data_IF_113140381873
#
_entry.id   IF_113140381873
#
_cell.length_a   1.000
_cell.length_b   1.000
_cell.length_c   1.000
_cell.angle_alpha   90.00
_cell.angle_beta   90.00
_cell.angle_gamma   90.00
#
_symmetry.space_group_name_H-M   'P 1'
#
loop_
_entity.id
_entity.type
_entity.pdbx_description
1 polymer ?
#
# COMPACT_ATOMS: atom_id res chain seq x y z
N UNK A 1 11.57 -9.64 -49.81
CA UNK A 1 10.80 -9.08 -48.81
C UNK A 1 12.38 -9.21 -47.89
N UNK A 2 13.18 -8.20 -47.95
CA UNK A 2 14.00 -8.74 -46.77
C UNK A 2 13.77 -7.95 -45.45
N UNK A 3 13.72 -9.10 -44.26
CA UNK A 3 13.50 -8.77 -43.17
C UNK A 3 14.69 -7.71 -42.80
N UNK A 4 14.47 -6.65 -41.90
CA UNK A 4 15.09 -5.56 -41.33
C UNK A 4 15.52 -6.06 -40.11
N UNK A 5 16.98 -6.90 -39.65
CA UNK A 5 17.66 -6.78 -38.89
C UNK A 5 17.62 -5.64 -37.66
N UNK A 6 16.80 -4.99 -37.17
CA UNK A 6 16.84 -4.30 -36.45
C UNK A 6 17.16 -4.45 -34.61
N UNK A 7 18.18 -4.37 -34.65
CA UNK A 7 18.99 -4.55 -33.46
C UNK A 7 18.16 -5.10 -32.15
N UNK A 8 18.59 -6.56 -32.13
CA UNK A 8 18.31 -6.96 -30.67
C UNK A 8 19.62 -6.83 -30.73
N UNK A 9 20.01 -6.41 -29.73
CA UNK A 9 20.72 -6.13 -28.53
C UNK A 9 20.69 -7.22 -27.54
N UNK A 10 22.04 -7.64 -27.47
CA UNK A 10 22.57 -9.10 -27.13
C UNK A 10 21.98 -9.22 -25.29
N UNK A 11 21.54 -10.05 -24.99
CA UNK A 11 21.50 -9.48 -23.41
C UNK A 11 22.34 -8.97 -22.51
N UNK A 12 23.57 -9.71 -22.79
CA UNK A 12 24.52 -9.33 -21.97
C UNK A 12 25.12 -7.92 -21.98
N UNK A 13 24.88 -7.20 -22.45
CA UNK A 13 24.91 -5.48 -22.45
C UNK A 13 23.81 -4.98 -22.10
N UNK A 14 22.64 -5.72 -21.78
CA UNK A 14 21.63 -4.52 -20.70
C UNK A 14 21.97 -3.88 -19.55
N UNK A 15 21.60 -2.66 -18.84
CA UNK A 15 22.30 -2.88 -17.62
C UNK A 15 21.37 -3.59 -16.75
N UNK A 16 21.63 -3.66 -15.32
CA UNK A 16 21.21 -4.36 -14.77
C UNK A 16 19.47 -3.83 -13.86
N UNK A 17 18.19 -4.33 -13.79
CA UNK A 17 17.07 -3.92 -13.56
C UNK A 17 17.01 -4.67 -11.84
N UNK A 18 16.94 -3.61 -10.80
CA UNK A 18 16.24 -4.04 -9.85
C UNK A 18 14.52 -3.83 -9.57
N UNK A 19 14.34 -4.95 -8.94
CA UNK A 19 12.85 -5.20 -8.72
C UNK A 19 12.44 -6.41 -7.38
N UNK A 20 11.54 -6.71 -7.26
CA UNK A 20 10.59 -7.18 -6.25
C UNK A 20 9.46 -8.49 -7.12
N UNK A 21 9.19 -9.81 -6.26
CA UNK A 21 8.95 -10.80 -6.74
C UNK A 21 8.20 -10.69 -6.29
N UNK A 22 6.63 -9.83 -7.40
CA UNK A 22 5.00 -9.87 -7.21
C UNK A 22 4.13 -11.33 -7.07
N UNK A 23 4.86 -12.31 -7.41
CA UNK A 23 3.99 -13.74 -7.84
C UNK A 23 5.13 -15.03 -8.32
N UNK A 24 5.17 -15.80 -7.81
CA UNK A 24 5.61 -17.10 -7.80
C UNK A 24 4.86 -18.53 -7.67
N UNK A 25 5.02 -18.77 -9.01
CA UNK A 25 4.43 -20.23 -8.78
C UNK A 25 4.73 -21.63 -9.05
N UNK A 26 5.42 -22.41 -7.64
CA UNK A 26 6.74 -23.16 -7.49
C UNK A 26 6.19 -23.98 -8.05
N UNK A 27 4.85 -25.06 -8.02
CA UNK A 27 4.63 -26.24 -8.98
C UNK A 27 4.52 -26.34 -10.87
N UNK A 28 5.12 -24.73 -11.38
CA UNK A 28 4.67 -24.11 -12.56
C UNK A 28 6.89 -24.21 -12.66
N UNK A 29 7.46 -23.60 -11.85
CA UNK A 29 8.78 -22.90 -12.10
C UNK A 29 8.74 -21.58 -12.59
N UNK A 30 7.67 -20.48 -12.55
CA UNK A 30 7.81 -19.29 -12.87
C UNK A 30 7.58 -18.11 -11.95
N UNK A 31 7.24 -17.07 -12.24
CA UNK A 31 7.06 -15.74 -11.50
C UNK A 31 7.27 -14.59 -12.20
N UNK A 32 7.11 -13.61 -11.78
CA UNK A 32 7.06 -12.28 -12.10
C UNK A 32 8.07 -11.11 -11.09
N UNK A 33 8.04 -10.46 -11.98
CA UNK A 33 9.13 -9.35 -11.19
C UNK A 33 8.42 -8.17 -11.43
N UNK A 34 7.86 -7.28 -10.42
CA UNK A 34 8.07 -5.81 -11.13
C UNK A 34 9.11 -4.99 -11.07
N UNK A 35 9.43 -4.36 -11.69
CA UNK A 35 10.58 -2.83 -11.49
C UNK A 35 10.01 -1.92 -10.60
N UNK A 36 10.75 -0.66 -10.87
CA UNK A 36 10.70 0.37 -9.84
C UNK A 36 9.61 1.33 -10.76
N UNK A 37 9.36 1.06 -11.85
CA UNK A 37 8.27 1.94 -12.73
C UNK A 37 6.81 1.20 -12.53
N UNK A 38 6.70 -0.24 -12.14
CA UNK A 38 5.62 -1.01 -12.05
C UNK A 38 5.06 -1.50 -13.35
N UNK A 39 6.63 -1.87 -14.29
CA UNK A 39 6.79 -3.11 -15.21
C UNK A 39 6.82 -4.36 -15.17
N UNK A 40 5.93 -5.11 -15.38
CA UNK A 40 6.04 -7.10 -14.97
C UNK A 40 7.21 -7.54 -16.03
N UNK A 41 7.87 -8.18 -15.32
CA UNK A 41 9.23 -8.48 -16.09
C UNK A 41 8.64 -10.48 -15.68
N UNK A 42 8.34 -11.24 -16.70
CA UNK A 42 8.68 -12.78 -16.66
C UNK A 42 9.64 -13.29 -16.02
N UNK A 43 9.82 -14.24 -15.46
CA UNK A 43 10.89 -15.38 -15.30
C UNK A 43 10.87 -16.18 -14.87
N UNK A 44 11.66 -17.09 -15.18
CA UNK A 44 11.37 -18.72 -14.84
C UNK A 44 12.55 -19.34 -13.74
N UNK A 45 12.05 -20.22 -13.52
CA UNK A 45 13.06 -21.08 -12.35
C UNK A 45 14.49 -20.59 -13.07
N UNK A 46 15.03 -21.81 -14.10
CA UNK A 46 16.02 -21.53 -14.87
C UNK A 46 16.59 -20.15 -14.88
N UNK A 47 15.85 -18.83 -14.80
CA UNK A 47 17.09 -17.62 -14.50
C UNK A 47 17.21 -17.44 -13.82
N UNK A 48 16.72 -17.91 -12.71
CA UNK A 48 17.72 -17.97 -11.26
C UNK A 48 19.12 -18.23 -11.20
N UNK A 49 19.64 -17.60 -10.77
CA UNK A 49 21.15 -18.14 -10.19
C UNK A 49 21.35 -18.60 -9.49
N UNK A 50 21.14 -18.22 -7.98
CA UNK A 50 21.37 -19.63 -6.97
C UNK A 50 19.82 -19.83 -6.75
N UNK A 51 19.98 -21.05 -7.23
CA UNK A 51 18.40 -21.58 -7.35
C UNK A 51 18.57 -22.60 -6.25
N UNK A 52 19.41 -22.71 -5.19
CA UNK A 52 19.65 -23.33 -4.27
C UNK A 52 18.91 -22.74 -3.00
N UNK A 53 19.44 -21.16 -2.58
CA UNK A 53 19.01 -20.34 -2.37
C UNK A 53 17.96 -19.81 -2.04
N UNK A 54 17.30 -19.52 -3.79
CA UNK A 54 15.87 -19.44 -3.97
C UNK A 54 14.50 -19.83 -3.43
N UNK A 55 14.85 -21.46 -3.67
CA UNK A 55 14.11 -22.69 -2.82
C UNK A 55 14.00 -22.31 -1.75
N UNK A 56 15.53 -22.16 -1.12
CA UNK A 56 15.25 -22.13 0.66
C UNK A 56 14.36 -21.09 1.26
N UNK A 57 14.78 -19.72 0.72
CA UNK A 57 13.82 -18.41 1.02
C UNK A 57 12.88 -17.55 0.18
N UNK A 58 12.49 -17.91 -0.36
CA UNK A 58 11.47 -17.85 -1.29
C UNK A 58 10.28 -16.93 -1.19
N UNK A 59 9.88 -17.29 0.37
CA UNK A 59 8.70 -16.70 0.96
C UNK A 59 9.15 -15.60 1.69
N UNK A 60 10.76 -15.01 1.60
CA UNK A 60 11.15 -13.63 2.06
C UNK A 60 11.08 -12.66 0.57
N UNK A 61 11.42 -13.44 -0.44
CA UNK A 61 11.37 -12.71 -1.70
C UNK A 61 9.79 -12.13 -2.29
N UNK A 62 9.06 -12.91 -1.72
CA UNK A 62 7.76 -12.53 -2.47
C UNK A 62 7.20 -11.69 -1.72
N UNK A 63 6.87 -10.63 -2.56
CA UNK A 63 5.92 -9.13 -2.07
C UNK A 63 4.60 -9.65 -1.53
N UNK A 64 4.25 -9.31 -0.47
CA UNK A 64 2.89 -9.50 0.45
C UNK A 64 2.68 -8.65 1.24
N UNK A 65 1.99 -7.93 1.00
CA UNK A 65 1.27 -6.77 2.07
C UNK A 65 1.37 -6.97 3.57
N UNK A 66 1.39 -8.45 3.49
CA UNK A 66 1.49 -8.86 4.85
C UNK A 66 2.21 -9.83 5.67
N UNK A 67 3.52 -9.57 5.23
CA UNK A 67 4.85 -10.44 5.61
C UNK A 67 5.59 -9.24 5.82
N UNK A 68 6.87 -9.98 6.75
CA UNK A 68 7.55 -9.16 7.66
C UNK A 68 8.66 -8.72 7.02
N UNK A 69 9.41 -9.17 5.56
CA UNK A 69 10.21 -8.71 4.78
C UNK A 69 10.26 -9.44 3.51
N UNK A 70 10.29 -8.45 2.45
CA UNK A 70 10.44 -8.88 1.42
C UNK A 70 11.84 -8.18 0.88
N UNK A 71 12.53 -9.07 0.06
CA UNK A 71 13.99 -8.57 -0.33
C UNK A 71 13.88 -8.00 -1.96
N UNK A 72 14.85 -7.15 -2.22
CA UNK A 72 14.83 -6.85 -4.20
C UNK A 72 15.60 -8.31 -4.34
N UNK A 73 15.43 -8.38 -5.23
CA UNK A 73 16.18 -9.09 -6.95
C UNK A 73 16.66 -7.80 -7.94
N UNK A 74 17.58 -8.33 -8.81
CA UNK A 74 18.22 -7.90 -9.49
C UNK A 74 18.50 -8.63 -10.94
N UNK A 75 18.24 -8.64 -12.01
CA UNK A 75 17.92 -8.89 -13.03
C UNK A 75 18.18 -8.06 -14.10
N UNK A 76 18.79 -9.13 -15.52
CA UNK A 76 18.95 -8.48 -17.07
C UNK A 76 17.59 -8.40 -17.46
N UNK A 77 16.98 -7.05 -17.77
CA UNK A 77 16.11 -6.94 -18.58
C UNK A 77 16.00 -7.43 -20.10
N UNK A 78 14.61 -8.11 -20.93
CA UNK A 78 14.89 -8.75 -22.12
C UNK A 78 13.48 -8.66 -22.46
N UNK A 79 13.59 -8.51 -23.87
CA UNK A 79 12.05 -8.51 -25.07
C UNK A 79 11.72 -9.36 -25.97
N UNK A 80 10.92 -10.29 -25.71
CA UNK A 80 10.85 -11.33 -26.79
C UNK A 80 8.72 -10.95 -27.09
N UNK A 81 8.86 -11.52 -28.17
CA UNK A 81 7.39 -11.70 -28.73
C UNK A 81 5.82 -11.95 -27.62
N UNK A 82 6.46 -12.66 -26.56
CA UNK A 82 5.83 -13.23 -25.24
C UNK A 82 5.96 -11.78 -24.65
N UNK A 83 6.51 -10.81 -24.11
CA UNK A 83 6.96 -9.57 -23.57
C UNK A 83 7.87 -9.51 -22.73
N UNK A 84 8.08 -9.02 -21.85
CA UNK A 84 8.80 -8.11 -20.85
C UNK A 84 9.57 -9.63 -20.05
N UNK A 85 10.78 -10.15 -19.79
CA UNK A 85 11.46 -10.78 -19.39
C UNK A 85 12.79 -10.37 -18.44
N UNK A 86 12.54 -11.30 -17.79
CA UNK A 86 13.89 -11.14 -16.21
C UNK A 86 15.09 -12.05 -16.77
N UNK A 87 15.86 -11.89 -17.06
CA UNK A 87 17.40 -12.53 -17.31
C UNK A 87 18.44 -12.38 -15.90
N UNK A 88 19.05 -13.50 -15.51
CA UNK A 88 20.26 -13.79 -14.54
C UNK A 88 19.80 -12.99 -13.86
N UNK A 89 18.46 -13.39 -12.83
CA UNK A 89 17.55 -13.27 -11.20
C UNK A 89 18.86 -13.53 -10.35
N UNK A 90 19.38 -12.42 -9.96
CA UNK A 90 20.08 -12.40 -8.96
C UNK A 90 19.38 -12.09 -7.55
N UNK A 91 19.71 -13.32 -6.13
CA UNK A 91 19.00 -12.29 -4.95
C UNK A 91 19.98 -11.46 -4.40
N UNK A 92 19.38 -10.26 -3.97
CA UNK A 92 19.68 -9.53 -2.98
C UNK A 92 19.57 -9.43 -1.46
N UNK A 93 20.46 -8.89 -1.08
CA UNK A 93 20.08 -8.75 0.55
C UNK A 93 19.42 -7.43 1.34
N UNK A 94 19.58 -6.87 0.07
CA UNK A 94 18.49 -5.42 0.21
C UNK A 94 17.08 -5.69 0.83
N UNK A 95 16.48 -5.26 1.81
CA UNK A 95 15.19 -5.69 2.00
C UNK A 95 14.36 -4.17 2.05
N UNK A 96 13.27 -4.52 1.22
CA UNK A 96 12.37 -3.71 0.89
C UNK A 96 11.41 -3.13 2.33
N UNK A 97 11.30 -4.23 2.81
CA UNK A 97 10.82 -3.93 4.76
C UNK A 97 11.65 -5.01 5.63
N UNK A 98 11.65 -4.08 7.20
CA UNK A 98 12.20 -5.04 8.20
C UNK A 98 11.05 -4.91 9.19
N UNK A 99 9.89 -5.75 9.20
CA UNK A 99 8.82 -5.96 10.68
C UNK A 99 9.60 -6.29 11.87
N UNK A 100 10.65 -6.89 12.02
CA UNK A 100 11.31 -7.56 12.68
C UNK A 100 12.04 -6.00 13.65
N UNK A 101 12.05 -5.07 13.34
CA UNK A 101 12.80 -3.78 14.02
C UNK A 101 11.69 -3.15 13.86
N UNK A 102 11.23 -3.01 15.62
CA UNK A 102 10.02 -2.24 15.87
C UNK A 102 9.50 -0.99 15.25
N UNK A 103 10.53 -0.28 14.64
CA UNK A 103 9.90 1.10 14.29
C UNK A 103 11.13 0.98 12.64
N UNK A 104 10.42 0.81 11.50
CA UNK A 104 11.33 1.35 10.36
C UNK A 104 10.20 2.63 9.98
N UNK A 105 11.27 3.53 9.89
CA UNK A 105 11.22 4.71 9.60
C UNK A 105 11.08 4.55 7.96
N UNK A 106 10.48 5.22 7.05
CA UNK A 106 10.24 5.22 5.71
C UNK A 106 10.03 6.08 5.27
N UNK A 107 10.60 6.94 4.01
CA UNK A 107 10.23 7.59 3.49
C UNK A 107 9.39 7.58 1.67
N UNK A 108 7.99 8.28 1.85
CA UNK A 108 7.18 8.04 0.86
C UNK A 108 6.60 9.05 0.58
N UNK A 109 6.46 8.83 -0.88
CA UNK A 109 5.40 10.52 -1.69
C UNK A 109 4.09 10.00 -1.63
N UNK A 110 3.63 10.91 -1.12
CA UNK A 110 1.98 11.19 -0.92
C UNK A 110 0.98 11.26 -2.34
N UNK A 111 0.02 10.36 -2.59
CA UNK A 111 -0.23 9.79 -3.65
C UNK A 111 -1.16 10.86 -3.87
N UNK A 112 -2.60 10.58 -3.13
CA UNK A 112 -4.03 10.99 -3.00
C UNK A 112 -4.48 10.92 -1.31
N UNK A 113 -5.63 11.95 -1.54
CA UNK A 113 -6.29 11.86 -0.07
C UNK A 113 -7.91 11.40 -0.22
N UNK A 114 -7.86 10.67 0.32
CA UNK A 114 -9.87 10.44 0.47
C UNK A 114 -10.20 11.12 1.88
N UNK A 115 -11.76 11.33 1.84
CA UNK A 115 -12.24 11.92 3.10
C UNK A 115 -13.48 11.20 3.16
N UNK A 116 -14.06 10.44 4.66
CA UNK A 116 -14.80 9.86 4.48
C UNK A 116 -15.63 9.73 5.91
N UNK A 117 -16.87 10.09 5.61
CA UNK A 117 -18.14 10.18 7.07
C UNK A 117 -18.61 9.02 7.62
N UNK A 118 -18.50 8.16 8.49
CA UNK A 118 -18.97 7.07 9.06
C UNK A 118 -19.90 7.30 10.31
N UNK A 119 -21.00 7.25 10.42
CA UNK A 119 -22.10 7.24 11.23
C UNK A 119 -21.91 5.87 11.76
N UNK A 120 -21.80 5.74 13.08
CA UNK A 120 -22.19 4.96 13.61
C UNK A 120 -23.22 4.69 14.54
N UNK A 121 -24.82 4.09 14.57
CA UNK A 121 -25.47 4.36 14.91
C UNK A 121 -25.97 2.81 15.50
N UNK A 122 -26.16 2.28 16.32
CA UNK A 122 -27.26 1.04 16.81
C UNK A 122 -28.56 1.54 17.02
N UNK A 123 -29.69 0.94 16.12
CA UNK A 123 -30.54 0.91 15.88
C UNK A 123 -31.48 -0.15 16.53
N UNK A 124 -32.13 -0.46 17.56
CA UNK A 124 -33.32 -1.47 18.37
C UNK A 124 -34.45 -1.20 18.15
N UNK A 125 -34.91 -2.07 17.41
CA UNK A 125 -36.06 -2.25 17.23
C UNK A 125 -37.26 -3.24 17.67
N UNK A 126 -38.21 -2.91 18.59
CA UNK A 126 -38.95 -4.09 19.20
C UNK A 126 -39.41 -3.65 20.36
N UNK A 127 -39.30 -2.32 20.92
CA UNK A 127 -40.06 -2.04 22.91
C UNK A 127 -41.54 -1.79 22.48
N UNK A 128 -42.12 -2.93 23.17
CA UNK A 128 -43.81 -2.60 23.18
C UNK A 128 -43.76 -1.54 23.63
N UNK A 129 -45.59 -0.96 23.53
CA UNK A 129 -45.90 0.02 23.90
C UNK A 129 -46.01 0.33 25.54
N UNK A 130 -45.38 -0.20 26.27
CA UNK A 130 -45.43 -0.46 27.77
C UNK A 130 -44.20 -0.66 28.36
N UNK A 131 -43.24 -1.00 27.66
CA UNK A 131 -41.70 -1.28 28.28
C UNK A 131 -41.05 0.61 28.44
N UNK A 132 -40.28 0.00 29.58
CA UNK A 132 -39.59 1.41 30.18
C UNK A 132 -38.54 1.78 28.71
N UNK A 133 -37.95 3.08 28.32
CA UNK A 133 -37.27 3.50 27.30
C UNK A 133 -35.56 3.27 28.03
N UNK A 134 -35.01 2.31 27.04
CA UNK A 134 -33.30 2.03 27.51
C UNK A 134 -32.65 3.51 27.81
N UNK A 135 -31.69 3.27 29.07
CA UNK A 135 -31.03 4.44 29.32
C UNK A 135 -30.24 5.52 28.10
N UNK A 136 -30.26 6.47 28.01
CA UNK A 136 -29.47 6.79 26.83
C UNK A 136 -30.49 6.85 25.35
N UNK A 137 -31.72 6.35 25.39
CA UNK A 137 -32.37 6.39 24.14
C UNK A 137 -32.98 7.80 23.70
N UNK A 138 -32.87 8.09 22.35
CA UNK A 138 -33.86 8.39 21.83
C UNK A 138 -35.01 7.75 21.04
N UNK A 139 -36.17 8.10 21.36
CA UNK A 139 -37.65 7.96 20.64
C UNK A 139 -37.35 8.51 19.48
N UNK A 140 -37.83 7.13 18.40
CA UNK A 140 -37.85 7.18 17.16
C UNK A 140 -39.43 7.08 16.70
N UNK A 141 -39.40 7.23 15.34
CA UNK A 141 -40.88 6.83 14.88
C UNK A 141 -41.38 5.22 14.96
N UNK A 142 -42.57 4.89 14.86
CA UNK A 142 -43.11 3.60 14.98
C UNK A 142 -42.47 2.20 16.19
N UNK A 143 -42.40 3.19 17.45
CA UNK A 143 -42.19 2.72 18.59
C UNK A 143 -40.54 1.72 18.69
N UNK A 144 -39.48 2.30 17.79
CA UNK A 144 -38.58 2.19 17.69
C UNK A 144 -37.11 3.22 18.88
N UNK A 145 -36.67 2.67 19.46
CA UNK A 145 -35.63 3.27 19.85
C UNK A 145 -34.71 3.76 19.24
N UNK A 146 -33.20 4.53 19.23
CA UNK A 146 -32.08 4.61 19.30
C UNK A 146 -31.11 4.56 20.03
N UNK A 147 -30.28 3.99 20.84
CA UNK A 147 -29.52 3.92 21.66
C UNK A 147 -28.13 4.32 21.32
N UNK A 148 -27.59 5.34 21.79
CA UNK A 148 -26.40 6.04 21.41
C UNK A 148 -26.72 7.16 20.51
N UNK A 149 -26.04 8.10 21.09
CA UNK A 149 -25.96 9.12 20.04
C UNK A 149 -25.39 8.87 19.03
N UNK A 150 -25.99 9.21 17.20
CA UNK A 150 -24.65 9.38 16.04
C UNK A 150 -23.41 9.42 16.82
N UNK A 151 -22.25 8.97 16.98
CA UNK A 151 -20.82 9.26 16.99
C UNK A 151 -20.67 9.26 15.72
N UNK A 152 -20.55 10.92 15.37
CA UNK A 152 -19.77 10.84 13.67
C UNK A 152 -18.56 10.48 13.37
N UNK A 153 -17.77 9.46 12.84
CA UNK A 153 -16.09 9.76 12.95
C UNK A 153 -16.14 10.39 11.43
N UNK A 154 -14.97 10.76 11.61
CA UNK A 154 -14.56 11.59 9.80
C UNK A 154 -13.39 11.12 10.37
N UNK A 155 -12.77 10.29 8.92
CA UNK A 155 -11.62 9.90 8.73
C UNK A 155 -10.95 10.63 7.64
N UNK A 156 -10.06 11.11 7.66
CA UNK A 156 -9.37 11.38 6.45
C UNK A 156 -7.83 10.61 5.83
N UNK A 157 -8.31 9.54 4.81
CA UNK A 157 -7.30 8.63 4.29
C UNK A 157 -6.02 9.04 3.60
N UNK A 158 -4.85 9.02 3.87
CA UNK A 158 -4.04 9.07 2.87
C UNK A 158 -3.30 8.06 2.36
N UNK A 159 -3.29 7.97 1.02
CA UNK A 159 -2.42 6.95 0.16
C UNK A 159 -1.41 7.89 0.16
N UNK A 160 -0.79 6.53 0.13
CA UNK A 160 0.83 7.27 -0.31
C UNK A 160 1.68 5.91 -1.21
N UNK A 161 2.78 5.98 -1.72
CA UNK A 161 3.70 5.43 -2.62
C UNK A 161 5.07 5.36 -2.13
N UNK A 162 5.98 4.41 -2.03
CA UNK A 162 7.36 4.92 -1.89
C UNK A 162 7.65 4.76 -2.81
N UNK A 163 8.96 5.61 -2.58
CA UNK A 163 9.77 6.46 -3.70
C UNK A 163 10.94 5.45 -4.10
N UNK A 164 11.08 4.53 -3.96
CA UNK A 164 11.82 3.49 -4.73
C UNK A 164 10.61 1.93 -5.62
N UNK A 165 9.39 2.08 -5.24
CA UNK A 165 8.61 0.87 -5.97
C UNK A 165 7.31 0.89 -5.49
N UNK A 166 6.42 -0.03 -6.33
CA UNK A 166 5.24 0.09 -6.56
C UNK A 166 4.63 -1.05 -5.37
N UNK A 167 4.65 -0.72 -3.72
CA UNK A 167 3.64 -0.82 -3.00
C UNK A 167 3.47 0.86 -2.72
N UNK A 168 2.05 0.66 -1.59
CA UNK A 168 1.50 2.21 -1.10
C UNK A 168 0.83 1.31 0.07
N UNK A 169 0.41 2.19 1.09
CA UNK A 169 -0.29 1.80 2.36
C UNK A 169 -1.39 3.26 2.52
N UNK A 170 -2.12 2.98 3.63
CA UNK A 170 -3.09 3.93 3.51
C UNK A 170 -2.72 4.24 5.26
N UNK A 171 -2.89 5.33 5.50
CA UNK A 171 -3.05 6.02 6.68
C UNK A 171 -4.35 6.55 6.83
N UNK A 172 -5.24 6.14 7.98
CA UNK A 172 -6.80 6.21 8.31
C UNK A 172 -6.65 7.58 9.49
N UNK A 173 -6.76 8.36 9.35
CA UNK A 173 -6.47 9.68 10.21
C UNK A 173 -7.67 10.16 10.80
N UNK A 174 -7.78 9.89 12.23
CA UNK A 174 -9.37 10.42 13.31
C UNK A 174 -8.77 12.43 12.98
N UNK A 175 -10.13 12.82 12.97
CA UNK A 175 -10.17 13.88 12.50
C UNK A 175 -9.75 14.60 14.36
N UNK A 176 -10.12 14.06 15.35
CA UNK A 176 -9.60 14.36 16.54
C UNK A 176 -7.83 14.76 16.46
N UNK A 177 -7.40 13.23 15.24
CA UNK A 177 -5.35 13.75 15.73
C UNK A 177 -5.08 14.64 14.20
N UNK A 178 -6.31 14.93 13.36
CA UNK A 178 -6.39 15.88 12.56
C UNK A 178 -6.52 17.38 13.11
N UNK A 179 -5.79 17.79 13.96
CA UNK A 179 -6.15 19.32 14.93
C UNK A 179 -5.64 20.23 13.41
N UNK A 180 -6.39 20.75 12.99
CA UNK A 180 -6.25 21.29 11.50
C UNK A 180 -6.94 22.83 11.46
N UNK A 181 -5.87 23.55 12.55
CA UNK A 181 -5.47 25.05 13.29
C UNK A 181 -7.50 25.36 13.30
N UNK A 182 -7.82 24.57 14.53
CA UNK A 182 -9.60 25.03 14.66
C UNK A 182 -10.46 24.87 13.97
N UNK A 183 -10.67 24.27 12.56
CA UNK A 183 -11.57 23.65 11.66
C UNK A 183 -12.67 23.58 12.34
N UNK A 184 -13.80 23.96 12.11
CA UNK A 184 -14.84 22.76 12.37
C UNK A 184 -15.39 21.89 11.38
N UNK A 185 -14.99 22.35 10.05
CA UNK A 185 -15.31 21.02 8.81
C UNK A 185 -14.09 20.79 8.17
N UNK A 186 -13.64 20.00 7.43
CA UNK A 186 -12.87 19.69 6.36
C UNK A 186 -13.83 20.25 4.83
N UNK A 187 -13.12 21.19 4.45
CA UNK A 187 -14.01 21.20 3.34
C UNK A 187 -12.98 20.49 1.72
N UNK A 188 -14.00 20.66 0.71
CA UNK A 188 -13.42 20.16 -0.47
C UNK A 188 -12.11 21.13 -0.86
N UNK A 189 -11.81 22.26 -0.88
CA UNK A 189 -11.15 23.10 -0.93
C UNK A 189 -9.83 23.19 -0.11
N UNK A 190 -10.09 22.48 1.10
CA UNK A 190 -9.00 22.69 1.77
C UNK A 190 -8.41 20.78 1.67
N UNK A 191 -9.30 19.52 1.43
CA UNK A 191 -8.66 18.90 0.54
C UNK A 191 -7.53 19.02 -0.75
N UNK A 192 -8.23 19.78 -1.33
CA UNK A 192 -7.64 20.22 -3.12
C UNK A 192 -6.05 20.64 -2.52
N UNK A 193 -6.35 21.66 -1.63
CA UNK A 193 -5.00 22.07 -1.07
C UNK A 193 -3.99 21.44 -0.51
N UNK A 194 -4.08 20.52 0.50
CA UNK A 194 -3.59 19.55 1.16
C UNK A 194 -3.56 18.76 0.16
N UNK A 195 -3.83 18.06 -0.81
CA UNK A 195 -3.23 16.94 -1.68
C UNK A 195 -2.22 17.86 -2.66
N UNK A 196 -2.77 18.97 -2.85
CA UNK A 196 -1.34 19.63 -4.24
C UNK A 196 -0.13 19.38 -3.24
N UNK A 197 -0.27 20.15 -1.94
CA UNK A 197 1.11 19.94 -1.18
C UNK A 197 1.42 18.57 -0.85
N UNK A 198 0.87 17.63 -0.84
CA UNK A 198 1.55 16.29 -0.54
C UNK A 198 1.63 15.35 -1.70
N UNK A 199 1.43 15.52 -2.76
CA UNK A 199 1.58 15.27 -3.88
C UNK A 199 3.15 14.77 -4.76
N UNK A 200 3.89 15.86 -4.02
CA UNK A 200 5.33 15.77 -3.87
C UNK A 200 6.04 16.04 -2.72
N UNK A 201 5.17 15.61 -1.91
CA UNK A 201 6.09 15.83 -0.37
C UNK A 201 6.91 14.45 0.04
N UNK A 202 7.79 14.46 0.55
CA UNK A 202 8.22 13.43 1.01
C UNK A 202 7.91 13.56 2.63
N UNK A 203 7.35 12.33 3.07
CA UNK A 203 6.70 11.76 4.54
C UNK A 203 7.32 10.82 5.06
N UNK A 204 7.64 10.90 6.10
CA UNK A 204 8.10 9.83 7.06
C UNK A 204 7.15 9.09 7.50
N UNK A 205 6.61 7.95 7.72
CA UNK A 205 5.95 7.11 8.24
C UNK A 205 6.57 5.81 8.89
N UNK A 206 5.65 5.39 10.02
CA UNK A 206 6.50 4.16 10.35
C UNK A 206 5.14 3.06 10.43
N UNK A 207 5.81 1.39 10.06
CA UNK A 207 4.90 0.71 10.96
C UNK A 207 5.06 -0.11 11.98
N UNK A 208 3.93 -0.13 13.02
CA UNK A 208 4.18 -1.37 13.70
C UNK A 208 3.66 -2.97 13.60
N UNK A 209 3.85 -3.07 12.23
CA UNK A 209 3.27 -4.40 11.71
C UNK A 209 1.73 -4.42 11.68
N UNK A 210 0.60 -3.50 12.29
CA UNK A 210 -0.55 -3.71 12.03
C UNK A 210 -1.00 -2.50 11.30
N UNK A 211 -0.32 -1.18 11.39
CA UNK A 211 -0.98 -0.05 10.99
C UNK A 211 0.18 0.85 10.41
N UNK A 212 -0.16 1.80 9.64
CA UNK A 212 0.77 2.53 9.23
C UNK A 212 0.20 4.08 10.15
N UNK A 213 1.36 4.46 10.18
CA UNK A 213 1.63 6.17 11.05
C UNK A 213 2.35 7.25 10.47
N UNK A 214 2.03 8.41 10.74
CA UNK A 214 2.67 9.67 9.76
C UNK A 214 3.53 9.93 11.11
N UNK A 215 4.96 9.95 11.31
CA UNK A 215 5.75 10.24 12.22
C UNK A 215 5.49 11.84 12.77
N UNK A 216 5.17 12.71 11.57
CA UNK A 216 5.23 14.09 11.66
C UNK A 216 3.74 15.08 10.99
N UNK A 217 2.66 14.40 11.80
CA UNK A 217 1.49 15.13 11.37
C UNK A 217 1.59 16.72 11.02
N UNK A 218 2.65 17.07 11.50
CA UNK A 218 2.32 18.72 11.31
C UNK A 218 2.36 19.14 9.46
N UNK A 219 2.60 17.94 8.69
CA UNK A 219 3.07 18.05 7.38
C UNK A 219 1.02 18.17 6.69
N UNK A 220 0.57 17.80 7.51
CA UNK A 220 -0.88 17.76 7.91
C UNK A 220 -1.56 19.32 7.62
N UNK A 221 -0.65 20.04 8.28
CA UNK A 221 -1.66 21.69 8.44
C UNK A 221 -0.99 22.18 7.86
N UNK A 222 -2.02 22.88 7.22
CA UNK A 222 -2.02 24.29 5.98
C UNK A 222 -2.30 25.50 7.05
#
# INVERSE_FOLDING_TARGET
>A
MRLDKTKFQSPEKSPLMQGVISKYFDEQGYGFIKDEKGQDYFFHFNNVLDKIEFRARVQDYIYSDLKSCCYFVQFRPWQNAKGNIALDVMLSEERLFDHSEKQCLYMVQGAKLEYKISEISFIESGIKKRQAAPLGATAGGNGTYRIGYPETYRFLSLYFKWNKFMGGGKIELLEPVLRLKGRKKVTKKFLRQLEARLKDAELEIFSDGQEWQLVAPSVLTL
#
